data_IF_326889342453
#
_entry.id   IF_326889342453
#
_cell.length_a   1.000
_cell.length_b   1.000
_cell.length_c   1.000
_cell.angle_alpha   90.00
_cell.angle_beta   90.00
_cell.angle_gamma   90.00
#
_symmetry.space_group_name_H-M   'P 1'
#
loop_
_entity.id
_entity.type
_entity.pdbx_description
1 polymer ?
#
# COMPACT_ATOMS: atom_id res chain seq x y z
N UNK A 1 -9.85 -23.88 -13.91
CA UNK A 1 -9.28 -23.52 -13.24
C UNK A 1 -7.43 -23.70 -14.58
N UNK A 2 -7.23 -21.86 -14.35
CA UNK A 2 -6.58 -22.26 -15.55
C UNK A 2 -5.01 -21.77 -15.12
N UNK A 3 -4.29 -22.50 -16.02
CA UNK A 3 -2.55 -22.29 -16.14
C UNK A 3 -1.92 -20.82 -15.55
N UNK A 4 -2.53 -19.94 -15.40
CA UNK A 4 -2.25 -18.61 -14.68
C UNK A 4 -2.22 -18.97 -13.07
N UNK A 5 -3.61 -19.93 -12.22
CA UNK A 5 -3.09 -19.60 -10.72
C UNK A 5 -2.12 -20.38 -10.55
N UNK A 6 -1.26 -21.60 -11.39
CA UNK A 6 -0.49 -22.41 -10.86
C UNK A 6 1.35 -21.28 -11.17
N UNK A 7 1.08 -20.61 -12.05
CA UNK A 7 2.53 -19.87 -11.72
C UNK A 7 2.20 -18.82 -10.88
N UNK A 8 1.31 -18.50 -10.32
CA UNK A 8 1.49 -17.27 -8.98
C UNK A 8 1.12 -18.03 -7.72
N UNK A 9 0.74 -19.31 -7.45
CA UNK A 9 1.12 -20.26 -6.42
C UNK A 9 2.49 -20.37 -6.73
N UNK A 10 3.87 -20.78 -7.52
CA UNK A 10 4.87 -20.83 -7.56
C UNK A 10 5.84 -19.64 -6.86
N UNK A 11 5.66 -18.81 -7.60
CA UNK A 11 6.30 -17.25 -6.93
C UNK A 11 6.38 -16.78 -5.65
N UNK A 12 4.57 -17.05 -5.12
CA UNK A 12 4.46 -16.63 -3.76
C UNK A 12 5.48 -17.78 -2.65
N UNK A 13 4.87 -18.71 -2.87
CA UNK A 13 6.20 -20.07 -1.98
C UNK A 13 7.24 -19.85 -1.97
N UNK A 14 8.29 -18.89 -3.40
CA UNK A 14 10.18 -18.96 -3.07
C UNK A 14 9.99 -18.13 -2.37
N UNK A 15 9.34 -16.86 -2.84
CA UNK A 15 9.38 -16.04 -1.64
C UNK A 15 9.05 -15.59 -0.08
N UNK A 16 8.28 -16.59 0.06
CA UNK A 16 7.90 -17.39 1.50
C UNK A 16 9.25 -18.33 2.20
N UNK A 17 10.00 -18.41 0.89
CA UNK A 17 11.29 -19.41 1.76
C UNK A 17 12.45 -18.64 1.26
N UNK A 18 12.48 -17.77 1.04
CA UNK A 18 13.05 -16.21 1.27
C UNK A 18 12.92 -15.60 2.05
N UNK A 19 11.82 -15.34 3.11
CA UNK A 19 11.65 -15.04 3.92
C UNK A 19 12.21 -16.06 5.40
N UNK A 20 12.10 -16.86 5.22
CA UNK A 20 11.97 -18.47 6.02
C UNK A 20 13.51 -17.85 6.14
N UNK A 21 14.34 -18.03 5.20
CA UNK A 21 15.89 -18.39 5.26
C UNK A 21 16.62 -16.51 5.93
N UNK A 22 15.76 -15.74 5.27
CA UNK A 22 16.17 -14.35 5.94
C UNK A 22 15.18 -13.28 6.32
N UNK A 23 14.66 -13.11 7.51
CA UNK A 23 13.54 -12.64 7.77
C UNK A 23 13.31 -11.20 7.56
N UNK A 24 14.90 -10.52 7.01
CA UNK A 24 14.87 -8.80 6.69
C UNK A 24 15.25 -8.63 5.50
N UNK A 25 14.75 -9.91 4.56
CA UNK A 25 14.79 -9.43 3.39
C UNK A 25 13.25 -8.69 2.38
N UNK A 26 13.52 -7.33 2.50
CA UNK A 26 12.73 -6.18 2.66
C UNK A 26 12.14 -6.35 0.71
N UNK A 27 13.11 -6.95 0.14
CA UNK A 27 12.59 -7.60 -1.22
C UNK A 27 11.64 -8.89 -1.60
N UNK A 28 12.13 -9.66 -0.89
CA UNK A 28 10.94 -10.79 -0.70
C UNK A 28 9.94 -10.30 -0.30
N UNK A 29 9.53 -9.44 1.40
CA UNK A 29 8.09 -8.89 1.35
C UNK A 29 7.64 -8.53 0.71
N UNK A 30 8.43 -7.29 -0.01
CA UNK A 30 7.72 -6.99 -1.40
C UNK A 30 7.38 -7.34 -2.53
N UNK A 31 7.55 -8.40 -2.76
CA UNK A 31 7.29 -9.71 -3.89
C UNK A 31 5.65 -10.56 -3.48
N UNK A 32 5.92 -10.54 -2.15
CA UNK A 32 4.84 -11.23 -1.12
C UNK A 32 4.08 -10.42 -1.26
N UNK A 33 3.93 -8.89 -0.73
CA UNK A 33 3.11 -8.17 -1.14
C UNK A 33 1.93 -7.67 -2.17
N UNK A 34 3.00 -7.74 -3.27
CA UNK A 34 2.49 -7.96 -4.60
C UNK A 34 1.54 -8.77 -4.91
N UNK A 35 2.22 -9.94 -4.69
CA UNK A 35 1.62 -11.63 -4.62
C UNK A 35 -0.12 -11.18 -4.18
N UNK A 36 0.37 -11.14 -3.12
CA UNK A 36 -1.17 -10.73 -2.51
C UNK A 36 -2.33 -10.04 -3.19
N UNK A 37 -1.47 -9.10 -3.43
CA UNK A 37 -2.38 -8.03 -3.81
C UNK A 37 -3.32 -8.17 -4.88
N UNK A 38 -2.38 -9.32 -6.04
CA UNK A 38 -2.82 -9.54 -7.27
C UNK A 38 -3.79 -10.77 -6.68
N UNK A 39 -3.79 -11.09 -5.59
CA UNK A 39 -4.74 -12.56 -5.49
C UNK A 39 -6.06 -11.80 -4.83
N UNK A 40 -6.31 -10.21 -4.37
CA UNK A 40 -7.13 -9.79 -3.95
C UNK A 40 -7.02 -9.56 -2.71
N UNK A 41 -6.12 -10.21 -1.47
CA UNK A 41 -5.87 -10.66 -0.49
C UNK A 41 -5.18 -9.03 0.10
N UNK A 42 -6.08 -8.19 0.55
CA UNK A 42 -5.95 -7.07 0.72
C UNK A 42 -4.95 -6.64 2.64
N UNK A 43 -5.27 -7.76 3.54
CA UNK A 43 -4.75 -8.04 4.57
C UNK A 43 -3.50 -8.23 4.26
N UNK A 44 -3.16 -9.70 3.46
CA UNK A 44 -1.70 -10.10 4.15
C UNK A 44 -1.17 -9.51 3.28
N UNK A 45 -1.36 -8.26 1.83
CA UNK A 45 -0.75 -7.94 1.08
C UNK A 45 0.01 -6.39 2.04
N UNK A 46 -0.87 -5.97 2.80
CA UNK A 46 -0.71 -5.10 3.68
C UNK A 46 0.59 -5.18 4.96
N UNK A 47 0.32 -6.00 5.50
CA UNK A 47 0.93 -6.91 6.21
C UNK A 47 2.34 -7.28 5.88
N UNK A 48 2.71 -7.59 4.10
CA UNK A 48 3.54 -8.15 3.91
C UNK A 48 4.89 -6.97 3.55
N UNK A 49 3.87 -5.52 2.70
CA UNK A 49 4.35 -3.98 2.87
C UNK A 49 4.79 -3.35 4.03
N UNK A 50 4.10 -3.84 5.07
CA UNK A 50 4.53 -2.88 6.45
C UNK A 50 5.93 -3.88 6.68
N UNK A 51 5.94 -4.96 6.59
CA UNK A 51 7.11 -5.55 7.12
C UNK A 51 8.34 -4.73 6.08
N UNK A 52 8.37 -4.13 5.06
CA UNK A 52 9.03 -3.40 3.78
C UNK A 52 9.35 -1.97 4.29
N UNK A 53 8.45 -1.95 5.27
CA UNK A 53 8.39 -0.24 5.93
C UNK A 53 9.22 -0.38 6.44
N UNK A 54 9.28 -1.61 7.55
CA UNK A 54 10.06 -1.81 8.91
C UNK A 54 11.28 -2.01 8.57
N UNK A 55 11.61 -2.66 7.61
CA UNK A 55 12.92 -3.18 7.36
C UNK A 55 13.75 -2.19 6.56
N UNK A 56 12.82 -1.65 5.62
CA UNK A 56 13.41 -0.08 4.72
C UNK A 56 12.42 1.00 4.57
N UNK A 57 12.61 1.99 6.00
CA UNK A 57 11.60 3.24 5.89
C UNK A 57 11.63 3.79 4.91
N UNK A 58 12.93 3.83 3.75
CA UNK A 58 13.27 4.36 2.56
C UNK A 58 12.33 4.11 1.65
N UNK A 59 11.73 2.76 1.07
CA UNK A 59 10.81 2.43 0.12
C UNK A 59 9.75 3.10 -0.02
N UNK A 60 9.96 4.17 -1.31
CA UNK A 60 8.48 4.57 -1.79
C UNK A 60 7.47 3.54 -2.27
N UNK A 61 8.49 2.48 -3.24
CA UNK A 61 7.34 1.82 -3.82
C UNK A 61 6.53 1.31 -2.93
N UNK A 62 7.15 0.45 -1.34
CA UNK A 62 6.12 -0.26 -0.61
C UNK A 62 5.20 1.28 0.61
N UNK A 63 5.78 2.19 0.41
CA UNK A 63 4.69 3.19 0.86
C UNK A 63 3.50 3.65 -0.28
N UNK A 64 4.24 3.76 -1.61
CA UNK A 64 2.67 3.85 -2.84
C UNK A 64 2.18 2.91 -2.92
N UNK A 65 2.68 1.42 -2.48
CA UNK A 65 1.29 0.30 -2.64
C UNK A 65 0.55 0.48 -1.41
N UNK A 66 0.90 0.41 0.20
CA UNK A 66 0.39 0.54 1.13
C UNK A 66 -0.87 1.70 1.12
N UNK A 67 -0.75 2.74 0.51
CA UNK A 67 -1.11 3.96 0.12
C UNK A 67 -2.90 3.30 -0.50
N UNK A 68 -2.53 2.74 -1.63
CA UNK A 68 -3.50 2.27 -2.05
C UNK A 68 -4.64 1.24 -1.94
N UNK A 69 -3.54 -0.04 -0.67
CA UNK A 69 -4.43 -1.19 -0.38
C UNK A 69 -5.10 0.24 0.87
N UNK A 70 -4.84 0.86 1.94
CA UNK A 70 -5.22 1.49 2.84
C UNK A 70 -6.79 2.32 2.44
N UNK A 71 -6.41 3.15 0.82
CA UNK A 71 -7.48 3.75 0.50
C UNK A 71 -8.38 2.78 -0.05
N UNK A 72 -8.38 1.36 -0.74
CA UNK A 72 -9.34 0.56 -0.88
C UNK A 72 -9.93 -0.28 0.20
N UNK A 73 -9.12 -0.09 1.38
CA UNK A 73 -10.14 -0.62 2.85
C UNK A 73 -10.73 0.31 3.53
N UNK A 74 -10.57 1.86 2.68
CA UNK A 74 -11.50 3.12 3.25
C UNK A 74 -11.06 3.95 4.45
N UNK A 75 -9.51 3.57 4.59
CA UNK A 75 -8.62 3.58 5.87
C UNK A 75 -8.13 4.82 5.41
N UNK A 76 -8.78 6.67 4.75
CA UNK A 76 -8.41 7.48 4.16
C UNK A 76 -7.04 7.86 5.08
N UNK A 77 -6.97 7.68 6.22
CA UNK A 77 -5.97 9.02 6.74
C UNK A 77 -4.43 8.08 6.84
N UNK A 78 -4.88 6.83 6.80
CA UNK A 78 -3.51 5.70 6.17
C UNK A 78 -2.68 6.24 4.80
N UNK A 79 -3.93 6.01 4.61
CA UNK A 79 -3.45 6.20 2.92
C UNK A 79 -2.86 7.69 2.31
N UNK A 80 -3.38 8.06 3.19
CA UNK A 80 -3.07 9.77 3.04
C UNK A 80 -1.35 9.94 3.30
N UNK A 81 -1.11 9.46 4.72
CA UNK A 81 -0.23 9.20 5.69
C UNK A 81 1.27 8.54 4.55
N UNK A 82 0.88 7.62 3.78
CA UNK A 82 1.80 6.51 3.19
C UNK A 82 1.60 7.36 1.63
N UNK A 83 0.67 7.86 0.80
CA UNK A 83 1.24 8.44 -0.32
C UNK A 83 2.38 9.75 -0.03
N UNK A 84 1.83 10.36 1.07
CA UNK A 84 2.66 11.99 1.07
C UNK A 84 4.39 10.79 1.20
N UNK A 85 4.29 10.01 2.02
CA UNK A 85 5.67 9.89 2.46
C UNK A 85 6.15 9.22 0.93
N UNK A 86 5.84 8.27 0.04
CA UNK A 86 6.15 7.96 -1.36
C UNK A 86 6.12 9.25 -1.65
N UNK A 87 5.55 10.58 -2.19
CA UNK A 87 5.88 11.68 -2.74
C UNK A 87 7.35 12.40 -2.64
N UNK A 88 7.22 11.95 -0.92
CA UNK A 88 8.64 12.87 -0.47
C UNK A 88 9.73 11.90 -1.29
N UNK A 89 10.10 10.51 -1.05
CA UNK A 89 11.18 9.42 -1.33
C UNK A 89 11.40 9.78 -2.88
N UNK A 90 10.31 9.88 -3.48
CA UNK A 90 10.45 10.05 -4.97
C UNK A 90 10.88 11.37 -5.39
N UNK A 91 10.69 12.20 -4.48
CA UNK A 91 11.12 13.69 -4.86
C UNK A 91 12.67 13.27 -4.40
N UNK A 92 13.34 12.59 -3.58
CA UNK A 92 14.60 12.57 -3.04
C UNK A 92 15.24 11.88 -3.92
N UNK A 93 14.79 10.96 -4.67
CA UNK A 93 15.56 9.94 -5.66
C UNK A 93 15.15 10.57 -7.20
N UNK A 94 15.00 11.85 -7.11
CA UNK A 94 14.60 12.49 -8.49
C UNK A 94 13.57 12.01 -9.57
N UNK A 95 12.45 10.91 -8.88
CA UNK A 95 11.67 10.04 -9.86
C UNK A 95 10.59 11.21 -10.22
N UNK A 96 10.54 11.90 -11.12
CA UNK A 96 9.30 13.13 -11.10
C UNK A 96 8.14 12.46 -11.53
N UNK A 97 8.37 11.64 -12.49
CA UNK A 97 7.05 10.55 -13.21
C UNK A 97 6.19 10.10 -11.48
N UNK A 98 6.94 9.42 -11.27
CA UNK A 98 6.26 8.53 -10.09
C UNK A 98 5.88 9.92 -8.61
N UNK A 99 6.69 10.32 -8.57
CA UNK A 99 6.19 11.87 -7.35
C UNK A 99 5.03 12.65 -8.15
N UNK A 100 5.10 12.33 -9.81
CA UNK A 100 3.72 13.14 -9.99
C UNK A 100 2.52 12.36 -9.93
N UNK A 101 2.30 11.07 -9.87
CA UNK A 101 1.21 10.22 -9.92
C UNK A 101 1.05 10.03 -8.31
N UNK A 102 1.95 10.02 -7.20
CA UNK A 102 2.30 10.31 -5.92
C UNK A 102 1.44 11.57 -5.55
N UNK A 103 1.78 12.56 -6.12
CA UNK A 103 0.99 13.92 -5.87
C UNK A 103 -0.56 13.90 -6.89
N UNK A 104 -1.12 13.13 -7.66
CA UNK A 104 -2.24 13.00 -8.02
C UNK A 104 -2.95 12.52 -7.54
N UNK A 105 -2.59 11.37 -6.92
CA UNK A 105 -3.19 10.32 -5.41
C UNK A 105 -3.29 10.88 -4.49
N UNK A 106 -2.57 11.53 -3.87
CA UNK A 106 -2.61 12.66 -2.82
C UNK A 106 -3.85 13.31 -2.89
N UNK A 107 -4.37 13.99 -4.04
CA UNK A 107 -5.14 14.88 -4.01
C UNK A 107 -6.44 14.12 -4.53
N UNK A 108 -6.76 12.98 -4.96
CA UNK A 108 -7.50 12.03 -5.27
C UNK A 108 -8.07 11.66 -3.60
N UNK A 109 -7.68 11.06 -2.70
CA UNK A 109 -7.37 10.52 -1.42
C UNK A 109 -7.85 11.73 -0.66
N UNK A 110 -7.21 12.95 -0.81
CA UNK A 110 -8.25 14.34 -0.18
C UNK A 110 -9.30 14.26 -0.30
N UNK A 111 -9.45 14.10 -2.02
CA UNK A 111 -11.04 14.51 -2.27
C UNK A 111 -11.82 13.48 -1.68
N UNK A 112 -11.78 12.89 -2.23
CA UNK A 112 -12.47 11.15 -1.33
C UNK A 112 -12.59 10.82 -0.47
N UNK A 113 -11.88 11.43 0.50
CA UNK A 113 -11.92 10.99 2.37
C UNK A 113 -12.11 12.52 3.14
N UNK A 114 -11.78 13.16 2.21
CA UNK A 114 -12.61 14.15 3.04
C UNK A 114 -13.92 14.51 3.44
N UNK A 115 -14.87 14.09 2.23
CA UNK A 115 -16.34 14.13 2.23
C UNK A 115 -16.56 12.82 3.50
N UNK A 116 -16.37 11.79 4.02
CA UNK A 116 -15.72 11.14 5.01
C UNK A 116 -16.12 11.93 6.08
N UNK A 117 -15.08 12.43 6.32
CA UNK A 117 -15.22 13.30 7.65
C UNK A 117 -16.25 14.09 7.99
N UNK A 118 -16.49 14.99 7.05
CA UNK A 118 -17.90 16.18 6.65
C UNK A 118 -19.05 15.13 6.88
N UNK A 119 -19.19 14.39 6.29
CA UNK A 119 -20.48 13.80 6.25
C UNK A 119 -20.67 12.71 8.02
N UNK A 120 -19.83 12.19 8.95
CA UNK A 120 -19.67 11.81 9.66
C UNK A 120 -19.48 13.02 10.70
N UNK A 121 -19.62 14.32 10.36
CA UNK A 121 -19.79 15.38 11.40
C UNK A 121 -21.40 16.01 11.51
N UNK A 122 -21.85 15.50 10.11
CA UNK A 122 -22.99 15.99 9.82
C UNK A 122 -24.27 15.52 10.54
N UNK A 123 -23.85 14.05 10.40
CA UNK A 123 -25.27 13.21 10.82
C UNK A 123 -25.45 12.95 12.58
N UNK A 124 -24.39 13.55 13.10
CA UNK A 124 -24.63 13.53 14.35
C UNK A 124 -25.12 14.81 15.01
N UNK A 125 -25.40 16.21 14.26
CA UNK A 125 -26.15 17.40 14.62
C UNK A 125 -27.55 17.47 15.09
N UNK A 126 -28.06 16.25 14.21
CA UNK A 126 -29.65 16.41 13.82
C UNK A 126 -30.46 15.63 14.73
N UNK A 127 -29.60 14.62 16.11
CA UNK A 127 -30.47 14.07 17.14
C UNK A 127 -30.08 14.80 18.69
N UNK A 128 -30.99 15.92 18.80
CA UNK A 128 -30.80 16.53 19.98
C UNK A 128 -31.66 17.58 20.27
#
# INVERSE_FOLDING_TARGET
MGFFDFLHQSSLTEYENRVTRDPNDAEAHFLIGVGFERRGDVERAISAFEEVVRINPRSAEAHFNLAHLFAFKNEGSQAIRHITQAGNLFSQRNETEKKDQARSLLREFHARFKDVEIKNTQTNEDSG
#
